data_IF_875109762007
#
_entry.id   IF_875109762007
#
_cell.length_a   1.000
_cell.length_b   1.000
_cell.length_c   1.000
_cell.angle_alpha   90.00
_cell.angle_beta   90.00
_cell.angle_gamma   90.00
#
_symmetry.space_group_name_H-M   'P 1'
#
loop_
_entity.id
_entity.type
_entity.pdbx_description
1 polymer ?
#
# COMPACT_ATOMS: atom_id res chain seq x y z
N UNK A 1 21.03 -46.37 10.85
CA UNK A 1 20.61 -45.32 10.04
C UNK A 1 21.56 -45.55 8.74
N UNK A 2 21.55 -46.03 7.56
CA UNK A 2 22.26 -45.85 6.53
C UNK A 2 22.51 -44.59 6.00
N UNK A 3 23.63 -44.87 5.35
CA UNK A 3 24.28 -42.98 5.21
C UNK A 3 22.83 -42.54 4.06
N UNK A 4 22.47 -43.57 3.42
CA UNK A 4 21.14 -43.32 2.30
C UNK A 4 19.64 -42.52 3.13
N UNK A 5 19.67 -42.54 4.07
CA UNK A 5 18.39 -42.57 4.83
C UNK A 5 19.08 -41.21 5.54
N UNK A 6 19.98 -41.23 5.88
CA UNK A 6 20.19 -39.67 6.46
C UNK A 6 20.61 -38.49 4.91
N UNK A 7 20.98 -38.91 4.09
CA UNK A 7 20.68 -38.03 2.86
C UNK A 7 19.68 -37.59 2.34
N UNK A 8 18.87 -38.64 2.20
CA UNK A 8 17.50 -38.36 1.97
C UNK A 8 16.58 -37.49 2.95
N UNK A 9 16.57 -38.01 4.21
CA UNK A 9 16.26 -36.87 5.43
C UNK A 9 16.46 -35.51 5.50
N UNK A 10 18.15 -35.31 5.19
CA UNK A 10 18.35 -33.74 4.92
C UNK A 10 18.16 -33.34 3.75
N UNK A 11 18.22 -34.03 2.57
CA UNK A 11 17.68 -33.52 0.95
C UNK A 11 15.84 -33.39 1.28
N UNK A 12 15.26 -33.76 2.11
CA UNK A 12 13.79 -33.59 2.14
C UNK A 12 13.32 -32.14 3.40
N UNK A 13 14.38 -32.15 3.91
CA UNK A 13 14.38 -30.93 5.53
C UNK A 13 14.85 -29.74 3.89
N UNK A 14 15.63 -29.93 3.71
CA UNK A 14 16.48 -28.64 2.89
C UNK A 14 15.14 -27.91 1.79
N UNK A 15 14.44 -29.07 1.32
CA UNK A 15 13.23 -28.78 0.36
C UNK A 15 12.60 -28.38 1.09
N UNK A 16 11.60 -28.77 2.26
CA UNK A 16 10.99 -28.09 3.24
C UNK A 16 10.56 -26.68 3.73
N UNK A 17 12.69 -26.40 3.97
CA UNK A 17 12.77 -25.36 4.62
C UNK A 17 12.59 -24.11 3.03
N UNK A 18 13.04 -24.57 2.47
CA UNK A 18 12.76 -23.75 0.84
C UNK A 18 12.04 -23.11 0.49
N UNK A 19 11.19 -23.93 0.47
CA UNK A 19 8.93 -23.95 0.52
C UNK A 19 8.54 -22.90 1.42
N UNK A 20 8.65 -23.31 2.71
CA UNK A 20 8.12 -22.30 3.53
C UNK A 20 9.01 -20.80 3.53
N UNK A 21 10.15 -20.38 3.24
CA UNK A 21 10.67 -19.65 2.92
C UNK A 21 10.16 -18.61 1.88
N UNK A 22 9.91 -19.07 0.31
CA UNK A 22 9.26 -18.58 -0.55
C UNK A 22 8.34 -18.22 0.20
N UNK A 23 6.95 -19.11 0.77
CA UNK A 23 5.59 -18.50 0.79
C UNK A 23 5.62 -17.19 2.05
N UNK A 24 6.58 -17.24 2.97
CA UNK A 24 6.64 -15.93 3.80
C UNK A 24 7.58 -14.77 3.15
N UNK A 25 7.96 -15.13 1.88
CA UNK A 25 8.16 -13.58 0.89
C UNK A 25 6.97 -12.77 0.15
N UNK A 26 6.37 -13.68 0.08
CA UNK A 26 5.30 -13.38 -0.90
C UNK A 26 4.30 -12.76 0.16
N UNK A 27 4.12 -12.44 1.28
CA UNK A 27 3.09 -10.75 1.98
C UNK A 27 3.34 -10.02 0.88
N UNK A 28 1.69 -10.34 0.93
CA UNK A 28 1.42 -8.65 0.06
C UNK A 28 1.13 -7.54 0.69
N UNK A 29 0.99 -6.67 0.57
CA UNK A 29 0.91 -5.33 0.21
C UNK A 29 -0.50 -5.41 2.11
N UNK A 30 -0.19 -4.85 3.16
CA UNK A 30 -1.22 -4.82 4.07
C UNK A 30 -2.86 -4.58 3.18
N UNK A 31 -3.64 -5.42 3.81
CA UNK A 31 -5.15 -4.98 3.53
C UNK A 31 -5.71 -3.93 3.73
N UNK A 32 -5.09 -3.15 5.11
CA UNK A 32 -5.42 -1.99 5.92
C UNK A 32 -4.57 -0.92 5.70
N UNK A 33 -4.44 0.16 5.35
CA UNK A 33 -3.40 1.39 5.63
C UNK A 33 -3.88 2.19 6.66
N UNK A 34 -3.57 2.67 7.88
CA UNK A 34 -3.63 4.02 7.98
C UNK A 34 -2.63 5.08 7.70
N UNK A 35 -3.57 6.35 7.09
CA UNK A 35 -2.81 7.27 6.54
C UNK A 35 -2.55 8.35 7.88
N UNK A 36 -1.64 8.84 8.73
CA UNK A 36 -1.24 9.66 9.59
C UNK A 36 -0.25 10.72 9.72
N UNK A 37 0.72 10.25 8.82
CA UNK A 37 1.76 11.40 8.60
C UNK A 37 2.05 12.57 7.70
N UNK A 38 0.48 12.53 7.25
CA UNK A 38 0.43 14.48 6.78
C UNK A 38 -0.98 14.97 7.29
N UNK A 39 -1.21 14.18 8.73
CA UNK A 39 -2.68 15.31 9.45
C UNK A 39 -1.56 15.88 10.54
N UNK A 40 -2.19 17.51 10.30
CA UNK A 40 -2.13 18.09 11.93
C UNK A 40 -3.48 18.60 12.04
N UNK A 41 -5.06 18.50 11.71
CA UNK A 41 -5.79 18.83 12.06
C UNK A 41 -7.37 18.09 12.06
N UNK A 42 -7.29 17.05 11.31
CA UNK A 42 -8.20 15.73 11.20
C UNK A 42 -7.66 14.35 11.54
N UNK A 43 -8.76 13.40 12.09
CA UNK A 43 -8.09 12.07 12.16
C UNK A 43 -7.65 11.53 11.63
N UNK A 44 -6.81 10.62 11.69
CA UNK A 44 -5.90 9.76 10.41
C UNK A 44 -7.34 9.12 9.56
N UNK A 45 -6.89 8.78 8.53
CA UNK A 45 -7.62 7.72 7.48
C UNK A 45 -7.52 6.56 7.32
N UNK A 46 -8.33 5.53 7.63
CA UNK A 46 -8.05 3.85 7.61
C UNK A 46 -8.63 3.74 6.59
N UNK A 47 -7.67 3.68 5.69
CA UNK A 47 -7.92 3.04 4.41
C UNK A 47 -7.75 1.64 3.81
N UNK A 48 -8.59 1.19 3.28
CA UNK A 48 -8.92 -0.60 2.40
C UNK A 48 -8.07 -0.79 1.44
N UNK A 49 -7.19 -0.37 1.84
CA UNK A 49 -6.28 -0.80 0.72
C UNK A 49 -6.31 -2.38 -0.34
N UNK A 50 -6.74 -3.13 0.10
CA UNK A 50 -7.11 -4.60 -0.46
C UNK A 50 -8.07 -4.31 -1.55
N UNK A 51 -9.15 -3.64 -1.05
CA UNK A 51 -10.27 -3.18 -1.42
C UNK A 51 -10.18 -2.59 -2.98
N UNK A 52 -9.38 -1.25 -3.05
CA UNK A 52 -9.05 -0.53 -3.83
C UNK A 52 -7.65 -1.36 -5.23
N UNK A 53 -6.80 -2.24 -4.77
CA UNK A 53 -6.33 -3.21 -5.08
C UNK A 53 -6.55 -3.86 -5.74
N UNK A 54 -7.65 -5.00 -5.70
CA UNK A 54 -8.74 -5.53 -6.31
C UNK A 54 -9.41 -5.15 -7.18
N UNK A 55 -9.89 -3.62 -7.65
CA UNK A 55 -10.42 -2.77 -8.12
C UNK A 55 -9.53 -2.02 -9.42
N UNK A 56 -8.32 -2.03 -9.21
CA UNK A 56 -7.62 -0.67 -10.03
C UNK A 56 -6.45 -1.62 -10.10
N UNK A 57 -4.92 -1.01 -11.12
CA UNK A 57 -4.31 -1.13 -11.02
C UNK A 57 -3.70 -0.08 -10.19
N UNK A 58 -2.44 -1.50 -9.74
CA UNK A 58 -1.47 -0.75 -8.93
C UNK A 58 -0.99 0.80 -9.07
N UNK A 59 -0.51 1.09 -10.53
CA UNK A 59 -0.13 2.18 -10.93
C UNK A 59 -1.12 3.16 -11.21
N UNK A 60 -2.61 3.27 -10.68
CA UNK A 60 -3.07 4.02 -10.75
C UNK A 60 -3.26 5.53 -9.27
N UNK A 61 -2.87 4.82 -8.51
CA UNK A 61 -2.27 5.62 -7.37
C UNK A 61 -0.99 4.82 -6.99
N UNK A 62 0.05 4.16 -7.34
CA UNK A 62 1.47 3.99 -7.03
C UNK A 62 1.75 4.74 -8.36
N UNK A 63 1.93 6.40 -8.57
CA UNK A 63 1.97 6.68 -10.25
C UNK A 63 3.54 6.70 -10.77
N UNK A 64 4.24 6.58 -9.92
CA UNK A 64 5.70 6.35 -10.25
C UNK A 64 6.20 5.49 -10.18
N UNK A 65 5.70 4.32 -9.96
CA UNK A 65 5.91 3.12 -10.01
C UNK A 65 6.08 2.03 -11.63
N UNK A 66 7.15 1.56 -12.12
CA UNK A 66 7.26 0.76 -13.25
C UNK A 66 6.37 -0.79 -12.87
N UNK A 67 6.49 -1.07 -11.95
CA UNK A 67 5.70 -2.64 -11.49
C UNK A 67 5.77 -2.85 -10.12
N UNK A 68 5.00 -3.67 -9.68
CA UNK A 68 4.54 -4.64 -8.47
C UNK A 68 6.14 -4.12 -7.30
N UNK A 69 7.32 -4.21 -7.81
CA UNK A 69 8.75 -4.38 -7.33
C UNK A 69 9.30 -3.10 -7.08
N UNK A 70 8.43 -2.17 -7.55
CA UNK A 70 9.16 -0.56 -7.34
C UNK A 70 8.04 0.37 -6.87
N UNK A 71 7.08 0.03 -5.75
CA UNK A 71 5.94 0.78 -5.27
C UNK A 71 6.66 1.34 -4.24
N UNK A 72 6.24 2.54 -3.92
CA UNK A 72 6.97 3.30 -2.81
C UNK A 72 6.36 4.04 -2.22
N UNK A 73 6.61 4.16 -0.93
CA UNK A 73 5.48 5.35 -0.57
C UNK A 73 5.27 6.38 -0.72
N UNK A 74 3.88 6.81 -0.71
CA UNK A 74 3.42 8.29 -0.97
C UNK A 74 4.60 9.37 -0.16
N UNK A 75 5.04 9.08 1.18
CA UNK A 75 5.49 9.91 2.19
C UNK A 75 7.19 9.74 1.37
N UNK A 76 7.73 9.28 0.62
CA UNK A 76 9.02 9.41 0.28
C UNK A 76 9.21 10.02 -0.73
N UNK A 77 8.33 10.95 -1.33
CA UNK A 77 8.03 12.10 -2.12
C UNK A 77 7.29 13.37 -1.74
N UNK A 78 5.80 13.22 -1.44
CA UNK A 78 5.42 13.81 -0.65
C UNK A 78 5.24 14.25 0.89
N UNK A 79 5.49 15.38 0.70
CA UNK A 79 6.47 15.94 2.20
C UNK A 79 7.58 16.32 2.62
N UNK A 80 8.93 15.53 0.86
CA UNK A 80 9.84 15.61 1.70
C UNK A 80 10.31 16.67 0.43
N UNK A 81 9.93 16.21 -1.34
CA UNK A 81 10.11 17.03 -2.48
C UNK A 81 9.52 18.42 -2.10
N UNK A 82 10.46 19.60 -2.40
CA UNK A 82 8.96 20.75 -2.75
C UNK A 82 8.47 20.66 -4.09
N UNK A 83 8.94 19.56 -5.06
CA UNK A 83 8.07 19.96 -6.54
C UNK A 83 6.87 19.20 -6.05
N UNK A 84 6.95 18.12 -5.22
CA UNK A 84 5.61 17.45 -5.04
C UNK A 84 4.42 18.16 -4.27
N UNK A 85 3.38 17.62 -4.23
CA UNK A 85 2.26 18.42 -3.95
C UNK A 85 2.39 18.16 -2.23
N UNK A 86 2.11 19.02 -1.26
CA UNK A 86 2.13 19.22 -0.21
C UNK A 86 0.62 18.47 0.03
N UNK A 87 1.16 17.02 1.39
CA UNK A 87 0.11 16.66 2.12
C UNK A 87 -0.45 16.68 3.22
N UNK A 88 0.15 17.78 3.71
CA UNK A 88 -0.75 18.62 4.48
C UNK A 88 -1.52 19.31 4.36
N UNK A 89 -1.93 20.30 2.83
CA UNK A 89 -2.20 21.12 2.62
C UNK A 89 -4.08 21.25 2.59
N UNK A 90 -4.70 21.62 2.89
CA UNK A 90 -6.13 21.50 3.37
C UNK A 90 -6.69 21.79 1.90
N UNK A 91 -6.16 22.56 1.06
CA UNK A 91 -7.07 22.66 -0.25
C UNK A 91 -6.76 21.25 -1.12
N UNK A 92 -7.89 21.29 -1.90
CA UNK A 92 -7.96 20.15 -2.90
C UNK A 92 -7.31 19.76 -3.52
N UNK A 93 -6.78 20.73 -4.48
CA UNK A 93 -6.08 21.36 -5.17
C UNK A 93 -4.43 20.40 -4.80
N UNK A 94 -3.83 21.54 -3.85
CA UNK A 94 -2.60 20.65 -3.47
C UNK A 94 -2.05 19.79 -2.54
N UNK A 95 -3.19 18.82 -2.36
CA UNK A 95 -3.26 18.01 -1.14
C UNK A 95 -3.02 16.43 -2.43
N UNK A 96 -2.31 16.06 -2.57
CA UNK A 96 -2.35 14.68 -3.65
C UNK A 96 -3.27 13.48 -2.96
N UNK A 97 -3.83 13.30 -1.54
CA UNK A 97 -4.70 12.30 -1.09
C UNK A 97 -5.91 12.99 -1.80
N UNK A 98 -6.30 14.02 -1.24
CA UNK A 98 -7.72 14.59 -1.98
C UNK A 98 -7.98 15.13 -3.16
N UNK A 99 -6.82 15.26 -4.12
CA UNK A 99 -6.97 15.02 -5.45
C UNK A 99 -6.92 13.65 -6.01
N UNK A 100 -5.93 13.24 -5.91
CA UNK A 100 -6.06 11.26 -6.25
C UNK A 100 -7.85 10.47 -5.81
N UNK A 101 -7.41 10.51 -4.33
CA UNK A 101 -8.81 9.84 -4.09
C UNK A 101 -10.23 10.34 -4.01
N UNK A 102 -10.31 11.71 -3.46
CA UNK A 102 -11.67 12.40 -3.40
C UNK A 102 -12.09 12.43 -5.11
N UNK A 103 -11.38 13.02 -5.61
CA UNK A 103 -10.90 13.31 -7.39
C UNK A 103 -11.86 11.90 -7.62
N UNK A 104 -10.89 11.00 -7.88
CA UNK A 104 -11.57 9.44 -8.56
C UNK A 104 -12.90 9.10 -7.71
N UNK A 105 -12.89 9.35 -6.59
CA UNK A 105 -14.49 9.03 -6.07
C UNK A 105 -15.43 9.79 -6.99
N UNK A 106 -15.75 11.02 -6.68
CA UNK A 106 -16.38 11.76 -8.12
C UNK A 106 -16.53 11.28 -9.08
N UNK A 107 -15.24 11.58 -9.61
CA UNK A 107 -15.62 10.66 -11.40
C UNK A 107 -15.91 9.66 -11.47
N UNK A 108 -16.01 8.39 -10.87
CA UNK A 108 -16.55 7.02 -10.23
C UNK A 108 -18.25 7.40 -10.25
N UNK A 109 -18.28 8.35 -9.17
CA UNK A 109 -19.78 8.34 -8.73
C UNK A 109 -20.03 7.27 -7.22
N UNK A 110 -18.69 6.86 -6.91
CA UNK A 110 -18.68 5.74 -5.96
C UNK A 110 -17.59 6.12 -4.75
N UNK A 111 -17.97 5.63 -3.78
CA UNK A 111 -17.00 5.52 -2.87
C UNK A 111 -17.15 6.86 -1.65
N UNK A 112 -16.54 7.71 -0.81
CA UNK A 112 -16.57 8.38 0.41
C UNK A 112 -16.03 9.82 -0.51
N UNK A 113 -16.95 10.86 -0.64
CA UNK A 113 -16.31 12.61 -1.17
C UNK A 113 -16.48 13.39 0.09
N UNK A 114 -16.63 13.04 1.81
CA UNK A 114 -17.06 13.91 2.10
C UNK A 114 -16.05 14.10 3.20
N UNK A 115 -15.47 14.64 4.20
CA UNK A 115 -14.51 14.98 5.14
C UNK A 115 -14.78 13.94 6.43
N UNK A 116 -16.02 13.41 6.73
CA UNK A 116 -15.76 13.13 7.98
C UNK A 116 -16.05 11.23 7.27
N UNK A 117 -16.57 11.04 6.33
CA UNK A 117 -16.31 9.53 5.61
C UNK A 117 -15.49 9.36 5.67
N UNK A 118 -13.93 9.83 5.69
CA UNK A 118 -12.63 9.18 5.44
C UNK A 118 -12.15 9.92 7.06
N UNK A 119 -12.29 11.12 7.28
CA UNK A 119 -11.63 10.99 8.67
C UNK A 119 -12.56 11.11 9.90
N UNK A 120 -12.29 9.55 10.35
CA UNK A 120 -13.50 9.30 11.32
C UNK A 120 -12.87 9.52 12.63
N UNK A 121 -13.29 10.35 13.40
CA UNK A 121 -12.80 10.75 14.82
C UNK A 121 -13.65 11.15 15.66
#
# INVERSE_FOLDING_TARGET
MGRKTVIILTLFAMVLTSAVLVVLAQAGPADVITIDKAQAKKAPVVFPHKVHADANDCTVCHHTAKGKDDIKSCFECHGKDPKAPDPSSSSAKDNPFHNLCRGCHKEKGEGPTKCGDCHKG
#
